data_IF_547551442996
#
_entry.id   IF_547551442996
#
_cell.length_a   1.000
_cell.length_b   1.000
_cell.length_c   1.000
_cell.angle_alpha   90.00
_cell.angle_beta   90.00
_cell.angle_gamma   90.00
#
_symmetry.space_group_name_H-M   'P 1'
#
loop_
_entity.id
_entity.type
_entity.pdbx_description
1 polymer ?
#
# COMPACT_ATOMS: atom_id res chain seq x y z
N UNK A 1 5.50 66.13 2.14
CA UNK A 1 5.13 65.81 0.85
C UNK A 1 6.20 64.26 0.87
N UNK A 2 5.13 63.01 0.54
CA UNK A 2 5.52 62.24 0.44
C UNK A 2 6.51 60.70 1.20
N UNK A 3 6.05 59.76 1.95
CA UNK A 3 6.64 59.12 2.19
C UNK A 3 6.62 57.67 0.90
N UNK A 4 7.39 57.39 0.55
CA UNK A 4 7.47 56.07 -0.46
C UNK A 4 8.86 55.28 -0.12
N UNK A 5 8.55 54.46 0.57
CA UNK A 5 9.92 53.47 1.14
C UNK A 5 8.16 52.25 0.73
N UNK A 6 7.76 51.67 0.43
CA UNK A 6 7.36 50.23 0.51
C UNK A 6 7.95 49.39 -0.04
N UNK A 7 8.81 48.67 1.25
CA UNK A 7 9.67 47.62 0.60
C UNK A 7 8.28 46.66 2.56
N UNK A 8 7.88 46.35 1.89
CA UNK A 8 7.09 44.87 2.88
C UNK A 8 6.32 44.17 2.37
N UNK A 9 5.77 43.79 1.01
CA UNK A 9 5.35 42.81 0.70
C UNK A 9 6.11 41.66 -0.46
N UNK A 10 6.63 40.65 -0.04
CA UNK A 10 6.62 39.21 -0.20
C UNK A 10 7.22 38.41 0.85
N UNK A 11 7.18 38.36 2.20
CA UNK A 11 8.08 37.33 2.72
C UNK A 11 6.81 36.70 3.66
N UNK A 12 5.75 36.46 3.83
CA UNK A 12 4.76 36.06 4.26
C UNK A 12 4.07 34.81 3.48
N UNK A 13 4.10 34.80 2.40
CA UNK A 13 4.18 33.69 1.57
C UNK A 13 4.34 32.22 1.54
N UNK A 14 5.13 31.66 2.55
CA UNK A 14 5.99 30.64 2.52
C UNK A 14 4.80 29.74 3.83
N UNK A 15 4.37 28.61 3.60
CA UNK A 15 3.68 27.80 4.49
C UNK A 15 4.64 27.70 5.75
N UNK A 16 4.41 27.76 6.71
CA UNK A 16 4.98 27.67 8.08
C UNK A 16 6.05 26.31 8.48
N UNK A 17 6.56 26.40 9.13
CA UNK A 17 7.34 24.55 9.29
C UNK A 17 6.13 24.13 10.13
N UNK A 18 5.79 25.16 10.87
CA UNK A 18 4.67 24.22 11.46
C UNK A 18 4.02 23.01 11.25
N UNK A 19 2.91 24.42 9.85
CA UNK A 19 2.27 23.68 9.55
C UNK A 19 2.39 22.14 8.24
N UNK A 20 3.49 22.37 7.65
CA UNK A 20 4.49 21.84 7.10
C UNK A 20 4.57 20.18 7.58
N UNK A 21 5.07 20.33 8.99
CA UNK A 21 5.19 19.53 9.41
C UNK A 21 4.40 18.75 10.17
N UNK A 22 3.11 19.41 10.31
CA UNK A 22 1.80 18.69 10.45
C UNK A 22 0.92 18.00 9.48
N UNK A 23 1.61 18.88 8.33
CA UNK A 23 0.54 18.23 7.35
C UNK A 23 1.03 17.26 6.63
N UNK A 24 2.52 16.73 6.59
CA UNK A 24 3.51 15.74 6.58
C UNK A 24 3.45 14.35 7.55
N UNK A 25 3.06 15.10 8.89
CA UNK A 25 3.11 13.79 9.80
C UNK A 25 1.68 13.18 9.73
N UNK A 26 0.40 13.90 9.03
CA UNK A 26 -0.95 14.22 8.96
C UNK A 26 -1.09 12.67 7.49
N UNK A 27 -0.23 13.16 6.52
CA UNK A 27 -0.27 12.35 5.13
C UNK A 27 0.25 10.65 5.57
N UNK A 28 1.45 10.86 6.39
CA UNK A 28 2.21 9.36 7.00
C UNK A 28 1.52 9.17 7.58
N UNK A 29 0.73 9.32 8.41
CA UNK A 29 -0.27 8.51 9.57
C UNK A 29 -1.42 8.24 8.34
N UNK A 30 -1.94 8.50 7.72
CA UNK A 30 -2.82 7.97 6.90
C UNK A 30 -2.55 6.94 5.99
N UNK A 31 -1.16 7.00 5.40
CA UNK A 31 -0.33 6.45 4.44
C UNK A 31 -0.38 4.74 5.19
N UNK A 32 0.32 5.03 6.85
CA UNK A 32 0.20 3.71 7.35
C UNK A 32 -0.94 3.28 8.23
N UNK A 33 -1.80 4.01 8.55
CA UNK A 33 -3.36 3.76 8.53
C UNK A 33 -3.92 2.82 7.00
N UNK A 34 -3.65 2.81 6.28
CA UNK A 34 -4.16 2.04 5.12
C UNK A 34 -3.18 0.79 5.04
N UNK A 35 -1.87 0.57 5.15
CA UNK A 35 -0.93 -0.22 5.31
C UNK A 35 -1.32 -1.61 6.68
N UNK A 36 -1.92 -0.56 7.44
CA UNK A 36 -2.38 -1.35 9.15
C UNK A 36 -3.78 -1.93 8.91
N UNK A 37 -4.94 -1.58 8.26
CA UNK A 37 -5.44 -2.10 7.33
C UNK A 37 -5.66 -3.32 7.13
N UNK A 38 -4.98 -3.06 5.84
CA UNK A 38 -4.91 -4.29 5.18
C UNK A 38 -3.52 -5.92 5.60
N UNK A 39 -2.54 -5.26 6.50
CA UNK A 39 -2.49 -6.60 8.31
C UNK A 39 -3.96 -7.15 8.54
N UNK A 40 -4.54 -5.72 9.07
CA UNK A 40 -5.36 -6.49 9.64
C UNK A 40 -6.37 -7.74 8.70
N UNK A 41 -6.31 -7.23 7.55
CA UNK A 41 -7.39 -8.32 6.47
C UNK A 41 -6.51 -9.39 6.55
N UNK A 42 -5.14 -9.49 6.21
CA UNK A 42 -4.46 -10.64 5.88
C UNK A 42 -4.42 -11.25 7.25
N UNK A 43 -4.54 -10.92 8.85
CA UNK A 43 -4.36 -12.02 10.05
C UNK A 43 -5.85 -12.25 9.99
N UNK A 44 -6.80 -11.70 10.01
CA UNK A 44 -8.05 -12.17 10.09
C UNK A 44 -8.32 -13.57 8.97
N UNK A 45 -7.61 -13.93 8.24
CA UNK A 45 -7.00 -14.89 6.85
C UNK A 45 -6.76 -16.17 7.69
N UNK A 46 -5.78 -15.70 8.67
CA UNK A 46 -5.23 -16.68 9.65
C UNK A 46 -5.75 -17.53 10.83
N UNK A 47 -5.50 -18.76 10.72
CA UNK A 47 -5.99 -19.08 12.15
C UNK A 47 -5.06 -18.48 13.49
N UNK A 48 -4.09 -18.13 13.15
CA UNK A 48 -3.95 -17.43 14.49
C UNK A 48 -4.63 -16.29 15.64
N UNK A 49 -5.55 -15.42 14.46
CA UNK A 49 -6.14 -14.53 15.35
C UNK A 49 -7.89 -14.90 14.75
N UNK A 50 -8.45 -16.04 15.02
CA UNK A 50 -9.81 -16.28 14.69
C UNK A 50 -9.86 -17.40 13.88
N UNK A 51 -11.18 -18.01 13.82
CA UNK A 51 -11.96 -19.27 13.09
C UNK A 51 -11.28 -18.27 11.77
N UNK A 52 -10.45 -19.09 11.10
CA UNK A 52 -10.50 -18.66 9.25
C UNK A 52 -11.73 -18.95 8.34
N UNK A 53 -11.56 -17.65 7.72
CA UNK A 53 -12.58 -17.81 6.78
C UNK A 53 -13.03 -19.31 5.61
N UNK A 54 -14.45 -19.41 5.69
CA UNK A 54 -14.83 -21.03 5.70
C UNK A 54 -15.11 -20.75 3.96
N UNK A 55 -16.06 -20.06 4.03
CA UNK A 55 -17.21 -20.01 2.89
C UNK A 55 -16.44 -18.41 1.43
N UNK A 56 -17.08 -18.48 0.69
CA UNK A 56 -16.47 -17.29 -0.35
C UNK A 56 -17.25 -16.22 -0.01
N UNK A 57 -18.43 -16.78 0.43
CA UNK A 57 -18.65 -14.93 0.80
C UNK A 57 -18.15 -14.11 2.25
N UNK A 58 -17.64 -14.93 2.99
CA UNK A 58 -16.55 -14.50 3.53
C UNK A 58 -15.43 -13.60 3.28
N UNK A 59 -14.59 -14.54 2.22
CA UNK A 59 -13.40 -13.82 1.54
C UNK A 59 -13.89 -12.89 0.59
N UNK A 60 -15.29 -12.57 0.15
CA UNK A 60 -15.71 -11.92 -0.66
C UNK A 60 -15.62 -10.31 0.16
N UNK A 61 -16.26 -10.23 1.15
CA UNK A 61 -15.86 -8.89 2.02
C UNK A 61 -14.18 -8.68 2.06
N UNK A 62 -13.61 -9.86 2.25
CA UNK A 62 -12.16 -9.44 2.87
C UNK A 62 -11.31 -8.97 1.11
N UNK A 63 -12.06 -9.33 0.03
CA UNK A 63 -11.81 -8.88 -1.42
C UNK A 63 -12.48 -7.33 -1.68
N UNK A 64 -13.75 -7.25 -1.30
CA UNK A 64 -14.07 -5.79 -1.04
C UNK A 64 -13.55 -5.11 -0.26
N UNK A 65 -13.20 -5.24 1.06
CA UNK A 65 -12.26 -4.61 1.71
C UNK A 65 -10.74 -3.95 1.14
N UNK A 66 -9.97 -5.05 0.83
CA UNK A 66 -8.97 -4.50 0.27
C UNK A 66 -8.40 -3.64 -0.98
N UNK A 67 -9.43 -3.74 -1.71
CA UNK A 67 -9.98 -3.59 -2.88
C UNK A 67 -9.95 -1.82 -2.79
N UNK A 68 -11.14 -1.61 -1.77
CA UNK A 68 -11.36 -0.31 -1.10
C UNK A 68 -9.87 0.69 -0.60
N UNK A 69 -9.70 -0.36 0.32
CA UNK A 69 -7.98 -0.20 0.70
C UNK A 69 -7.08 0.01 -0.23
N UNK A 70 -6.71 -0.49 -1.20
CA UNK A 70 -5.71 -0.15 -2.16
C UNK A 70 -6.07 1.01 -3.01
N UNK A 71 -7.43 1.31 -3.18
CA UNK A 71 -7.76 3.00 -3.87
C UNK A 71 -8.02 3.84 -3.04
N UNK A 72 -7.86 4.07 -1.90
CA UNK A 72 -7.22 5.30 -0.94
C UNK A 72 -6.30 5.78 -1.21
N UNK A 73 -5.20 5.55 -2.05
CA UNK A 73 -4.17 6.26 -2.21
C UNK A 73 -3.22 6.60 -3.62
N UNK A 74 -3.20 7.32 -4.25
CA UNK A 74 -2.64 7.64 -5.08
C UNK A 74 -0.69 7.39 -5.05
N UNK A 75 -0.32 7.16 -6.57
CA UNK A 75 0.89 7.65 -6.52
C UNK A 75 1.31 9.14 -6.39
N UNK A 76 1.03 9.68 -6.76
CA UNK A 76 0.93 11.73 -6.12
C UNK A 76 0.68 11.70 -4.68
N UNK A 77 0.17 11.00 -3.76
CA UNK A 77 0.30 10.98 -2.34
C UNK A 77 1.57 10.22 -1.57
N UNK A 78 2.45 9.57 -2.25
CA UNK A 78 3.96 9.08 -2.01
C UNK A 78 4.67 10.03 -2.82
N UNK A 79 4.64 10.76 -3.71
CA UNK A 79 5.53 11.65 -4.36
C UNK A 79 5.34 13.11 -3.51
N UNK A 80 4.27 13.59 -2.95
CA UNK A 80 4.00 14.29 -2.13
C UNK A 80 4.70 14.57 -0.77
N UNK A 81 4.68 13.11 -0.07
CA UNK A 81 5.20 12.53 1.01
C UNK A 81 7.01 12.95 1.28
N UNK A 82 7.26 12.48 -0.45
CA UNK A 82 8.45 12.91 -0.66
C UNK A 82 9.40 14.09 -0.39
N UNK A 83 8.03 15.18 -1.60
CA UNK A 83 8.30 16.08 -1.54
C UNK A 83 8.51 17.13 -0.12
N UNK A 84 7.57 16.84 0.29
CA UNK A 84 7.50 17.60 2.01
C UNK A 84 8.63 16.91 2.85
N UNK A 85 8.91 15.61 2.74
CA UNK A 85 10.15 15.00 3.59
C UNK A 85 11.19 16.11 3.51
N UNK A 86 11.68 16.12 1.89
CA UNK A 86 12.73 16.90 1.37
C UNK A 86 12.86 18.42 2.10
N UNK A 87 11.31 18.98 1.78
CA UNK A 87 11.20 20.36 1.99
C UNK A 87 11.74 20.67 3.90
N UNK A 88 11.00 19.86 4.58
CA UNK A 88 11.68 19.57 5.99
C UNK A 88 12.80 19.63 6.41
N UNK A 89 13.31 18.69 5.42
CA UNK A 89 14.72 18.64 6.11
C UNK A 89 15.94 19.36 5.42
N UNK A 90 15.30 20.54 4.38
CA UNK A 90 16.26 21.66 3.80
C UNK A 90 15.60 22.38 5.14
N UNK A 91 14.66 23.35 5.82
CA UNK A 91 14.14 23.59 7.09
C UNK A 91 15.11 23.15 8.24
N UNK A 92 15.83 22.11 8.35
CA UNK A 92 16.56 21.81 9.33
C UNK A 92 15.79 20.96 10.36
N UNK A 93 14.69 20.48 10.09
CA UNK A 93 13.98 19.99 11.50
C UNK A 93 14.30 18.51 11.82
N UNK A 94 15.72 18.05 11.04
CA UNK A 94 15.99 16.81 11.42
C UNK A 94 15.09 15.44 11.38
N UNK A 95 14.38 15.31 10.10
CA UNK A 95 13.55 14.33 9.54
C UNK A 95 13.66 13.60 9.20
N UNK A 96 15.45 13.78 8.54
CA UNK A 96 16.46 12.75 7.50
C UNK A 96 17.25 12.47 8.66
N UNK A 97 17.20 12.37 9.42
CA UNK A 97 18.24 11.91 10.91
C UNK A 97 19.02 10.42 10.49
N UNK A 98 19.99 10.34 9.84
CA UNK A 98 20.50 8.64 9.63
C UNK A 98 20.43 7.72 10.77
N UNK A 99 20.27 8.27 12.11
CA UNK A 99 20.40 7.14 12.85
C UNK A 99 19.13 7.04 13.43
N UNK A 100 18.12 7.31 13.20
CA UNK A 100 16.58 7.03 13.35
C UNK A 100 16.16 6.34 11.98
N UNK A 101 16.38 7.04 11.15
CA UNK A 101 15.30 7.06 9.80
C UNK A 101 15.43 5.52 9.58
N UNK A 102 13.88 5.03 8.36
CA UNK A 102 13.67 3.75 8.49
C UNK A 102 14.40 3.21 7.24
N UNK A 103 15.15 2.23 7.64
CA UNK A 103 15.76 1.45 6.41
C UNK A 103 15.20 0.39 5.22
N UNK A 104 14.76 1.04 4.00
CA UNK A 104 13.39 0.82 3.57
C UNK A 104 14.39 -0.69 2.09
N UNK A 105 13.50 -1.89 2.89
CA UNK A 105 13.84 -2.54 2.35
C UNK A 105 12.49 -3.43 1.24
N UNK A 106 13.68 -3.40 -0.21
CA UNK A 106 12.70 -3.73 -1.36
C UNK A 106 11.55 -5.13 -0.96
N UNK A 107 10.22 -4.56 -1.87
CA UNK A 107 9.39 -6.21 -1.85
C UNK A 107 9.76 -6.97 -2.56
N UNK A 108 9.26 -8.61 -2.51
CA UNK A 108 9.82 -9.88 -2.22
C UNK A 108 9.08 -9.44 -4.23
N UNK A 109 9.53 -10.23 -5.52
CA UNK A 109 8.69 -10.65 -6.83
C UNK A 109 7.03 -11.05 -6.40
N UNK A 110 6.32 -10.15 -7.05
CA UNK A 110 4.82 -10.69 -7.22
C UNK A 110 4.92 -12.45 -7.68
N UNK A 111 4.84 -13.18 -7.02
CA UNK A 111 4.23 -14.41 -8.13
C UNK A 111 3.15 -14.46 -8.44
N UNK A 112 2.98 -14.54 -9.89
CA UNK A 112 1.67 -14.68 -10.79
C UNK A 112 1.52 -15.65 -10.71
N UNK A 113 -0.02 -16.10 -11.13
CA UNK A 113 -0.68 -17.41 -11.82
C UNK A 113 -0.50 -17.37 -13.04
N UNK A 114 -0.06 -18.79 -13.99
CA UNK A 114 -0.55 -18.51 -15.42
C UNK A 114 -1.84 -17.88 -15.89
N UNK A 115 -1.48 -17.23 -17.07
CA UNK A 115 -2.46 -16.60 -17.81
C UNK A 115 -3.57 -17.64 -18.50
N UNK A 116 -3.04 -19.03 -18.28
CA UNK A 116 -4.46 -19.90 -18.27
C UNK A 116 -4.95 -20.30 -17.76
N UNK A 117 -4.67 -20.35 -16.33
CA UNK A 117 -5.13 -20.93 -15.17
C UNK A 117 -6.86 -21.27 -15.02
N UNK A 118 -7.49 -20.69 -15.95
CA UNK A 118 -8.99 -20.83 -15.60
C UNK A 118 -9.73 -21.89 -16.77
N UNK A 119 -8.65 -21.57 -17.96
CA UNK A 119 -8.99 -23.15 -18.45
C UNK A 119 -8.68 -24.38 -18.39
N UNK A 120 -7.11 -24.17 -17.48
CA UNK A 120 -6.48 -25.34 -16.80
C UNK A 120 -7.64 -25.99 -16.10
N UNK A 121 -8.34 -25.33 -14.65
CA UNK A 121 -9.01 -25.44 -13.79
C UNK A 121 -10.78 -26.13 -14.52
N UNK A 122 -11.03 -25.17 -15.52
CA UNK A 122 -12.30 -25.53 -16.55
C UNK A 122 -11.98 -26.98 -16.54
N UNK A 123 -10.99 -27.76 -17.46
CA UNK A 123 -10.54 -28.91 -18.00
C UNK A 123 -10.13 -29.83 -17.00
N UNK A 124 -9.84 -29.53 -15.52
CA UNK A 124 -9.94 -30.57 -14.38
C UNK A 124 -11.08 -30.99 -13.74
N UNK A 125 -12.36 -30.56 -13.95
CA UNK A 125 -13.62 -30.85 -13.95
C UNK A 125 -14.07 -31.55 -12.15
N UNK A 126 -12.92 -31.64 -11.86
CA UNK A 126 -13.04 -31.93 -10.00
C UNK A 126 -12.62 -31.20 -9.21
N UNK A 127 -13.14 -30.61 -8.16
CA UNK A 127 -13.08 -30.21 -6.95
C UNK A 127 -12.55 -30.61 -5.83
N UNK A 128 -11.09 -30.99 -5.99
CA UNK A 128 -9.88 -31.15 -4.80
C UNK A 128 -10.33 -30.35 -3.98
N UNK A 129 -10.45 -30.29 -2.55
CA UNK A 129 -10.10 -29.14 -1.03
C UNK A 129 -8.80 -28.68 -1.36
N UNK A 130 -7.90 -29.21 -2.13
CA UNK A 130 -6.44 -28.90 -2.24
C UNK A 130 -6.13 -27.27 -2.94
N UNK A 131 -7.30 -27.83 -4.29
CA UNK A 131 -6.96 -26.00 -5.17
C UNK A 131 -8.22 -25.06 -4.44
N UNK A 132 -8.95 -25.25 -3.80
CA UNK A 132 -9.83 -24.08 -3.03
C UNK A 132 -8.04 -23.46 -1.49
N UNK A 133 -7.73 -24.48 -1.12
CA UNK A 133 -7.05 -24.28 -0.12
C UNK A 133 -5.47 -23.34 -0.77
N UNK A 134 -5.33 -23.77 -1.91
CA UNK A 134 -4.03 -22.98 -2.76
C UNK A 134 -5.03 -21.55 -3.11
N UNK A 135 -5.94 -21.35 -3.60
CA UNK A 135 -6.33 -20.26 -3.97
C UNK A 135 -6.39 -19.36 -2.86
N UNK A 136 -7.11 -19.53 -1.78
CA UNK A 136 -7.35 -18.86 -0.58
C UNK A 136 -5.87 -18.36 -0.17
N UNK A 137 -4.60 -19.51 -0.23
CA UNK A 137 -3.41 -19.54 0.04
C UNK A 137 -2.76 -18.07 -0.93
N UNK A 138 -3.18 -18.27 -1.64
CA UNK A 138 -2.46 -17.11 -2.85
C UNK A 138 -3.53 -15.97 -2.52
N UNK A 139 -4.09 -15.82 -1.82
CA UNK A 139 -4.76 -14.20 -1.62
C UNK A 139 -4.35 -13.76 -0.52
N UNK A 140 -4.11 -14.59 0.47
CA UNK A 140 -3.46 -14.23 1.60
C UNK A 140 -1.79 -13.58 1.28
N UNK A 141 -0.79 -14.63 0.52
CA UNK A 141 0.55 -14.34 0.09
C UNK A 141 0.43 -12.85 -0.30
N UNK A 142 -0.81 -12.87 -1.02
CA UNK A 142 -1.05 -11.17 -2.09
C UNK A 142 -1.16 -9.90 -0.77
N UNK A 143 -2.07 -10.29 0.15
CA UNK A 143 -2.25 -9.42 1.22
C UNK A 143 -1.31 -9.19 2.41
N UNK A 144 0.06 -10.24 2.77
CA UNK A 144 0.82 -9.85 3.16
C UNK A 144 1.55 -9.18 1.99
N UNK A 145 1.93 -9.67 0.83
CA UNK A 145 3.28 -8.71 0.22
C UNK A 145 2.22 -7.34 -0.30
N UNK A 146 1.10 -6.89 -0.29
CA UNK A 146 0.77 -5.61 -0.33
C UNK A 146 1.20 -4.75 0.57
N UNK A 147 0.92 -5.48 1.79
CA UNK A 147 1.64 -4.86 3.37
C UNK A 147 3.03 -4.33 3.04
N UNK A 148 3.83 -5.11 2.51
CA UNK A 148 5.45 -5.60 2.35
C UNK A 148 5.52 -4.23 1.65
N UNK A 149 5.39 -4.29 0.82
CA UNK A 149 5.25 -2.71 -0.76
C UNK A 149 4.90 -1.90 -0.12
N UNK A 150 4.05 -1.84 0.21
CA UNK A 150 2.97 -0.70 0.88
C UNK A 150 4.15 -0.27 1.85
N UNK A 151 4.38 -1.09 3.28
CA UNK A 151 5.63 -0.71 4.32
C UNK A 151 7.29 0.03 3.48
N UNK A 152 7.80 -0.61 2.73
CA UNK A 152 8.74 -0.25 1.70
C UNK A 152 8.49 1.24 0.93
N UNK A 153 7.52 1.30 0.49
CA UNK A 153 6.63 2.78 -0.55
C UNK A 153 6.84 3.81 0.85
N UNK A 154 6.34 3.41 1.74
CA UNK A 154 6.49 5.04 2.88
C UNK A 154 7.36 4.99 3.78
N UNK A 155 8.61 4.32 3.80
CA UNK A 155 10.00 4.21 4.40
C UNK A 155 10.68 4.77 2.93
N UNK A 156 11.04 4.23 1.53
CA UNK A 156 11.17 5.07 1.13
C UNK A 156 10.85 6.54 0.23
N UNK A 157 10.02 6.83 0.72
CA UNK A 157 9.55 8.28 0.78
C UNK A 157 9.84 8.46 1.77
N UNK A 158 9.93 8.57 3.15
CA UNK A 158 10.40 9.07 4.29
C UNK A 158 12.17 9.35 4.70
N UNK A 159 12.96 8.67 3.42
CA UNK A 159 14.15 8.97 3.02
C UNK A 159 14.50 9.22 1.60
N UNK A 160 13.31 10.09 1.12
CA UNK A 160 13.25 10.64 -0.48
C UNK A 160 13.79 9.79 -1.54
N UNK A 161 13.63 8.44 -1.58
CA UNK A 161 14.12 7.38 -2.41
C UNK A 161 12.70 7.28 -3.11
N UNK A 162 12.89 8.12 -4.81
CA UNK A 162 12.09 7.58 -5.89
C UNK A 162 12.11 6.19 -6.57
N UNK A 163 13.03 6.12 -6.73
CA UNK A 163 13.46 4.30 -7.39
C UNK A 163 12.67 3.47 -6.53
N UNK A 164 12.03 3.91 -4.68
CA UNK A 164 11.15 2.97 -4.37
C UNK A 164 10.22 3.15 -4.84
N UNK A 165 9.42 4.45 -5.07
CA UNK A 165 8.42 4.38 -5.51
C UNK A 165 7.83 3.73 -6.90
N UNK A 166 8.89 3.97 -7.71
CA UNK A 166 8.72 3.47 -8.84
C UNK A 166 8.97 2.07 -9.18
N UNK A 167 10.01 1.33 -7.97
CA UNK A 167 9.96 -0.23 -8.33
C UNK A 167 8.81 -0.93 -7.50
N UNK A 168 8.00 -0.20 -6.41
CA UNK A 168 7.18 -0.66 -5.45
C UNK A 168 5.54 -0.28 -5.77
N UNK A 169 5.45 0.95 -6.46
CA UNK A 169 3.74 1.39 -6.56
C UNK A 169 3.20 0.58 -7.58
N UNK A 170 3.84 0.29 -8.93
CA UNK A 170 3.00 -0.73 -9.79
C UNK A 170 3.30 -2.30 -9.18
N UNK A 171 3.63 -3.15 -8.16
CA UNK A 171 3.14 -4.16 -7.66
C UNK A 171 2.22 -4.07 -6.83
N UNK A 172 1.66 -2.82 -6.05
CA UNK A 172 0.08 -2.62 -5.19
C UNK A 172 -1.09 -3.35 -6.45
N UNK A 173 -0.87 -2.39 -7.61
CA UNK A 173 -2.43 -2.85 -8.55
C UNK A 173 -1.81 -4.44 -8.97
N UNK A 174 -0.61 -4.69 -9.21
CA UNK A 174 -0.41 -6.02 -9.69
C UNK A 174 -0.95 -7.35 -8.57
N UNK A 175 -0.83 -7.10 -7.19
CA UNK A 175 -1.16 -7.79 -5.94
C UNK A 175 -2.44 -7.41 -5.82
N UNK A 176 -3.53 -6.63 -5.81
CA UNK A 176 -5.18 -6.69 -5.99
C UNK A 176 -5.53 -7.32 -7.41
N UNK A 177 -4.92 -7.14 -8.56
CA UNK A 177 -5.34 -7.89 -10.03
C UNK A 177 -4.92 -9.67 -9.54
N UNK A 178 -4.07 -10.06 -9.10
CA UNK A 178 -3.67 -11.20 -8.94
C UNK A 178 -4.82 -11.94 -7.39
N UNK A 179 -4.87 -11.06 -6.64
CA UNK A 179 -5.88 -11.46 -5.28
C UNK A 179 -7.33 -11.91 -5.84
N UNK A 180 -7.76 -10.74 -6.72
CA UNK A 180 -9.08 -10.73 -7.28
C UNK A 180 -9.21 -11.67 -8.71
N UNK A 181 -7.89 -12.27 -9.55
CA UNK A 181 -8.34 -13.34 -10.10
C UNK A 181 -8.33 -14.77 -9.38
N UNK A 182 -7.37 -15.07 -8.89
CA UNK A 182 -7.86 -16.30 -7.38
C UNK A 182 -9.08 -16.03 -7.18
N UNK A 183 -9.80 -15.14 -6.40
CA UNK A 183 -10.98 -14.92 -5.98
C UNK A 183 -11.68 -15.43 -6.58
N UNK A 184 -11.96 -15.22 -8.39
CA UNK A 184 -12.57 -15.13 -9.22
C UNK A 184 -12.96 -16.56 -9.71
N UNK A 185 -11.90 -17.22 -10.21
CA UNK A 185 -11.15 -18.73 -9.92
C UNK A 185 -11.67 -19.59 -9.06
N UNK A 186 -11.36 -19.33 -7.98
CA UNK A 186 -12.23 -19.97 -6.78
C UNK A 186 -13.81 -19.39 -7.08
N UNK A 187 -14.06 -18.75 -7.03
CA UNK A 187 -16.13 -18.63 -6.87
C UNK A 187 -16.45 -19.63 -8.39
N UNK A 188 -15.71 -19.36 -9.14
CA UNK A 188 -15.96 -20.50 -10.54
C UNK A 188 -16.21 -21.74 -10.05
N UNK A 189 -15.22 -22.22 -9.15
CA UNK A 189 -15.23 -23.77 -8.71
C UNK A 189 -16.27 -23.97 -7.75
N UNK A 190 -17.05 -22.82 -7.23
CA UNK A 190 -18.20 -23.28 -6.05
C UNK A 190 -19.13 -23.51 -7.03
N UNK A 191 -19.67 -23.20 -7.86
CA UNK A 191 -21.02 -23.21 -9.08
C UNK A 191 -20.55 -24.61 -9.62
#
# INVERSE_FOLDING_TARGET
>A
MSIDHEHDEDEDSRESVDSLYKNWEFMHSRLRRTGDEVRALHARTTSWHGPEPRYAADWAWIMQAFAREVTTAKRSDFESLILQTTELHHRGTGVLNPDYGPEPIPSPFVRRMPLNQDEIEAKRHQRQTRHVLAYQEHIRQCLKHFATAWTALIDGCLICDWEMIDDEFPKLAQLLEEAQRAFDIWVSLDH
#
